data_IF_548118185320
#
_entry.id   IF_548118185320
#
_cell.length_a   1.000
_cell.length_b   1.000
_cell.length_c   1.000
_cell.angle_alpha   90.00
_cell.angle_beta   90.00
_cell.angle_gamma   90.00
#
_symmetry.space_group_name_H-M   'P 1'
#
loop_
_entity.id
_entity.type
_entity.pdbx_description
1 polymer ?
#
# COMPACT_ATOMS: atom_id res chain seq x y z
N UNK A 1 14.87 23.30 -45.79
CA UNK A 1 15.04 22.59 -45.16
C UNK A 1 14.62 22.69 -43.77
N UNK A 2 13.94 24.26 -43.22
CA UNK A 2 13.49 24.23 -41.47
C UNK A 2 12.34 23.66 -41.43
N UNK A 3 11.23 23.33 -42.49
CA UNK A 3 10.20 22.87 -42.16
C UNK A 3 10.19 21.47 -42.16
N UNK A 4 10.76 20.71 -42.72
CA UNK A 4 11.22 18.98 -42.48
C UNK A 4 11.35 18.78 -41.31
N UNK A 5 12.64 19.73 -40.64
CA UNK A 5 12.64 19.54 -39.07
C UNK A 5 11.71 19.37 -38.33
N UNK A 6 10.79 20.57 -38.30
CA UNK A 6 9.24 20.72 -37.16
C UNK A 6 8.46 19.50 -37.42
N UNK A 7 8.50 19.23 -38.89
CA UNK A 7 7.49 17.98 -38.41
C UNK A 7 8.06 16.84 -38.57
N UNK A 8 9.30 16.43 -38.84
CA UNK A 8 10.21 14.92 -37.62
C UNK A 8 10.14 15.30 -36.17
N UNK A 9 10.22 16.80 -35.75
CA UNK A 9 10.50 16.95 -34.42
C UNK A 9 8.65 16.49 -33.42
N UNK A 10 7.64 16.99 -34.03
CA UNK A 10 6.62 16.68 -33.94
C UNK A 10 5.91 15.30 -33.98
N UNK A 11 6.60 14.11 -35.30
CA UNK A 11 6.12 13.17 -35.55
C UNK A 11 6.55 12.22 -33.86
N UNK A 12 8.11 13.03 -34.09
CA UNK A 12 8.94 12.03 -32.86
C UNK A 12 8.37 12.25 -30.87
N UNK A 13 7.83 13.39 -31.16
CA UNK A 13 6.90 13.72 -29.84
C UNK A 13 5.50 12.98 -30.14
N UNK A 14 4.56 12.72 -30.74
CA UNK A 14 3.62 12.58 -30.69
C UNK A 14 3.85 10.56 -30.60
N UNK A 15 4.99 10.06 -31.37
CA UNK A 15 5.44 8.84 -30.94
C UNK A 15 5.72 8.51 -29.44
N UNK A 16 6.23 9.32 -28.99
CA UNK A 16 6.59 8.95 -27.85
C UNK A 16 5.42 9.30 -26.64
N UNK A 17 4.70 10.39 -27.09
CA UNK A 17 3.31 10.30 -26.23
C UNK A 17 2.44 9.34 -26.39
N UNK A 18 2.61 8.57 -27.71
CA UNK A 18 2.04 7.36 -28.64
C UNK A 18 2.06 6.65 -27.67
N UNK A 19 3.46 6.33 -27.25
CA UNK A 19 4.49 4.78 -26.18
C UNK A 19 4.12 5.21 -25.11
N UNK A 20 4.38 6.15 -24.74
CA UNK A 20 3.99 6.87 -23.11
C UNK A 20 2.62 6.61 -22.43
N UNK A 21 1.50 7.02 -23.80
CA UNK A 21 0.12 6.62 -23.40
C UNK A 21 -0.05 5.03 -23.62
N UNK A 22 0.44 4.80 -24.91
CA UNK A 22 -0.07 2.72 -24.51
C UNK A 22 1.16 1.85 -22.89
N UNK A 23 2.39 2.57 -22.86
CA UNK A 23 2.75 2.07 -21.76
C UNK A 23 2.29 2.42 -20.26
N UNK A 24 1.25 3.76 -20.28
CA UNK A 24 0.77 3.98 -19.23
C UNK A 24 -0.65 2.78 -19.00
N UNK A 25 -1.66 2.50 -20.32
CA UNK A 25 -2.56 1.91 -20.71
C UNK A 25 -2.22 0.45 -20.54
N UNK A 26 -1.12 -0.18 -20.95
CA UNK A 26 -0.72 -1.53 -20.77
C UNK A 26 -0.48 -1.31 -18.74
N UNK A 27 0.03 -0.52 -18.63
CA UNK A 27 -0.19 -0.44 -16.97
C UNK A 27 -1.12 -0.63 -16.37
N UNK A 28 -2.70 0.33 -17.15
CA UNK A 28 -3.61 -0.28 -16.41
C UNK A 28 -4.49 -1.21 -16.84
N UNK A 29 -4.41 -1.75 -18.47
CA UNK A 29 -5.19 -2.67 -18.69
C UNK A 29 -4.55 -4.54 -18.00
N UNK A 30 -3.44 -4.67 -18.11
CA UNK A 30 -3.11 -5.74 -17.32
C UNK A 30 -3.74 -5.53 -16.14
N UNK A 31 -3.78 -4.72 -14.74
CA UNK A 31 -4.16 -4.39 -13.74
C UNK A 31 -6.27 -4.78 -13.84
N UNK A 32 -6.36 -4.37 -15.02
CA UNK A 32 -7.97 -4.60 -15.14
C UNK A 32 -8.59 -5.79 -15.94
N UNK A 33 -7.62 -6.27 -16.21
CA UNK A 33 -7.57 -7.87 -16.88
C UNK A 33 -7.64 -9.16 -15.63
N UNK A 34 -6.93 -8.50 -14.23
CA UNK A 34 -6.46 -9.51 -13.48
C UNK A 34 -7.85 -8.80 -12.76
N UNK A 35 -8.07 -7.49 -11.83
CA UNK A 35 -9.38 -7.11 -11.47
C UNK A 35 -10.61 -8.01 -11.56
N UNK A 36 -10.36 -8.56 -12.78
CA UNK A 36 -11.77 -9.09 -12.95
C UNK A 36 -12.07 -10.97 -11.87
N UNK A 37 -10.50 -11.59 -11.75
CA UNK A 37 -10.46 -12.42 -10.89
C UNK A 37 -10.41 -12.14 -9.46
N UNK A 38 -10.59 -10.99 -8.77
CA UNK A 38 -10.50 -10.34 -7.89
C UNK A 38 -9.26 -10.64 -7.40
N UNK A 39 -8.97 -10.81 -5.83
CA UNK A 39 -7.83 -10.68 -5.15
C UNK A 39 -7.55 -12.01 -4.94
N UNK A 40 -6.37 -12.93 -5.43
CA UNK A 40 -6.15 -14.63 -4.83
C UNK A 40 -5.71 -13.98 -3.59
N UNK A 41 -6.78 -15.19 -3.00
CA UNK A 41 -7.06 -15.66 -1.80
C UNK A 41 -5.87 -15.99 -1.15
N UNK A 42 -4.94 -15.42 0.16
CA UNK A 42 -3.75 -15.78 0.38
C UNK A 42 -4.69 -17.23 1.98
N UNK A 43 -3.94 -18.20 2.15
CA UNK A 43 -4.53 -18.83 3.12
C UNK A 43 -4.36 -18.16 4.62
N UNK A 44 -5.59 -18.64 4.97
CA UNK A 44 -5.09 -18.03 6.82
C UNK A 44 -3.44 -18.32 7.09
N UNK A 45 -3.60 -20.02 7.13
CA UNK A 45 -2.17 -20.29 7.46
C UNK A 45 -0.84 -19.96 6.98
N UNK A 46 -0.82 -19.36 6.00
CA UNK A 46 0.21 -18.74 5.56
C UNK A 46 1.13 -17.79 6.59
N UNK A 47 -0.29 -16.94 7.35
CA UNK A 47 0.28 -15.54 8.30
C UNK A 47 0.39 -16.01 9.59
N UNK A 48 0.58 -17.30 9.95
CA UNK A 48 0.85 -17.78 11.26
C UNK A 48 1.94 -19.13 11.25
N UNK A 49 2.56 -19.17 12.29
CA UNK A 49 3.62 -20.30 12.59
C UNK A 49 3.00 -21.32 13.12
N UNK A 50 4.02 -22.05 13.49
CA UNK A 50 3.21 -23.67 14.23
C UNK A 50 2.84 -23.36 15.38
N UNK A 51 3.04 -22.39 16.04
CA UNK A 51 2.40 -21.68 17.50
C UNK A 51 1.12 -21.12 17.28
N UNK A 52 0.72 -20.67 16.13
CA UNK A 52 -0.65 -20.06 16.37
C UNK A 52 -0.50 -18.33 16.21
N UNK A 53 0.59 -17.94 16.79
CA UNK A 53 1.25 -16.74 16.24
C UNK A 53 1.27 -16.07 15.00
N UNK A 54 1.76 -14.61 14.62
CA UNK A 54 1.81 -14.09 13.67
C UNK A 54 3.17 -14.60 13.20
N UNK A 55 3.42 -15.19 12.10
CA UNK A 55 4.92 -15.13 11.71
C UNK A 55 4.87 -13.64 11.18
N UNK A 56 6.57 -13.28 11.56
CA UNK A 56 7.42 -12.50 10.63
C UNK A 56 7.15 -12.63 9.06
N UNK A 57 6.69 -11.05 8.83
CA UNK A 57 6.68 -10.94 6.98
C UNK A 57 8.07 -10.63 6.87
N UNK A 58 8.77 -10.89 5.58
CA UNK A 58 9.81 -10.98 4.81
C UNK A 58 9.61 -10.63 3.45
N UNK A 59 10.63 -9.84 3.15
CA UNK A 59 10.89 -9.17 2.07
C UNK A 59 10.84 -10.30 0.56
N UNK A 60 10.88 -11.51 0.71
CA UNK A 60 10.52 -12.22 -0.18
C UNK A 60 8.98 -12.97 0.08
N UNK A 61 7.99 -12.20 0.43
CA UNK A 61 6.83 -12.69 0.75
C UNK A 61 5.90 -11.53 -0.38
N UNK A 62 4.71 -12.12 -1.08
CA UNK A 62 4.08 -11.24 -1.59
C UNK A 62 3.49 -9.98 -1.46
N UNK A 63 3.17 -9.08 -1.78
CA UNK A 63 2.69 -7.72 -1.79
C UNK A 63 0.95 -8.46 -1.05
N UNK A 64 0.56 -9.13 -1.78
CA UNK A 64 -0.92 -9.39 -1.71
C UNK A 64 -0.71 -10.04 0.10
N UNK A 65 0.09 -10.19 0.31
CA UNK A 65 0.56 -11.10 1.86
C UNK A 65 0.37 -9.83 3.02
N UNK A 66 0.97 -8.43 2.61
CA UNK A 66 0.48 -7.74 3.92
C UNK A 66 -0.60 -7.08 3.53
N UNK A 67 -1.20 -6.68 2.43
CA UNK A 67 -2.81 -6.36 1.58
C UNK A 67 -3.94 -7.20 2.62
N UNK A 68 -3.56 -8.62 2.42
CA UNK A 68 -4.55 -9.24 3.56
C UNK A 68 -4.42 -9.64 4.41
N UNK A 69 -3.67 -9.28 5.35
CA UNK A 69 -3.03 -9.73 6.31
C UNK A 69 -3.81 -9.22 7.83
N UNK A 70 -4.75 -10.07 8.42
CA UNK A 70 -5.95 -9.54 9.36
C UNK A 70 -5.59 -8.89 9.88
N UNK A 71 -4.36 -8.73 10.82
CA UNK A 71 -4.10 -6.87 11.47
C UNK A 71 -4.94 -6.23 10.48
N UNK A 72 -5.35 -5.91 9.41
CA UNK A 72 -5.96 -5.02 8.81
C UNK A 72 -7.46 -5.02 9.13
N UNK A 73 -7.87 -5.76 9.31
CA UNK A 73 -9.30 -6.43 9.32
C UNK A 73 -9.84 -6.34 8.01
N UNK A 74 -9.17 -6.61 6.89
CA UNK A 74 -9.92 -5.79 5.58
C UNK A 74 -9.29 -4.61 4.71
N UNK A 75 -8.81 -3.90 5.99
CA UNK A 75 -8.44 -2.05 5.56
C UNK A 75 -6.80 -2.67 4.92
N UNK A 76 -6.91 -2.90 3.77
CA UNK A 76 -6.01 -2.89 2.71
C UNK A 76 -5.48 -1.98 2.32
N UNK A 77 -6.16 -0.91 1.96
CA UNK A 77 -5.33 0.53 1.90
C UNK A 77 -4.12 0.88 3.04
N UNK A 78 -4.39 0.59 4.67
CA UNK A 78 -3.77 0.62 5.40
C UNK A 78 -2.33 0.50 5.45
N UNK A 79 -2.45 -0.19 4.28
CA UNK A 79 -0.52 -0.75 4.20
C UNK A 79 0.22 -0.05 2.52
N UNK A 80 -0.92 -0.18 1.48
CA UNK A 80 -0.93 0.50 0.28
C UNK A 80 -2.16 1.42 -0.20
N UNK A 81 -1.98 2.64 -0.09
CA UNK A 81 -2.92 3.55 -0.73
C UNK A 81 -2.72 3.62 -2.37
N UNK A 82 -3.38 2.79 -3.25
CA UNK A 82 -3.46 2.72 -4.34
C UNK A 82 -4.51 2.25 -5.24
N UNK A 83 -5.29 2.65 -5.91
CA UNK A 83 -6.37 2.27 -6.14
C UNK A 83 -6.52 0.62 -6.29
N UNK A 84 -7.68 -0.07 -6.45
CA UNK A 84 -8.30 -1.65 -6.38
C UNK A 84 -7.33 -2.38 -7.26
N UNK A 85 -7.24 -1.85 -8.08
CA UNK A 85 -7.19 -2.37 -9.83
C UNK A 85 -5.13 -2.40 -9.37
N UNK A 86 -4.43 -1.51 -9.36
CA UNK A 86 -3.25 -1.51 -9.32
C UNK A 86 -2.83 -2.17 -8.00
N UNK A 87 -3.42 -2.32 -7.28
CA UNK A 87 -2.76 -3.00 -6.07
C UNK A 87 -3.07 -4.57 -6.21
N UNK A 88 -4.26 -4.95 -6.99
CA UNK A 88 -4.55 -6.65 -7.97
C UNK A 88 -3.43 -6.62 -8.84
N UNK A 89 -3.00 -5.79 -9.20
CA UNK A 89 -1.71 -6.02 -10.31
C UNK A 89 -0.62 -6.86 -9.34
N UNK A 90 -0.39 -5.55 -8.60
CA UNK A 90 1.04 -5.98 -7.81
C UNK A 90 0.71 -6.88 -6.70
N UNK A 91 -0.23 -6.96 -5.99
CA UNK A 91 -0.62 -7.97 -5.04
C UNK A 91 0.46 -9.71 -5.84
N UNK A 92 1.03 -10.03 -6.53
CA UNK A 92 1.98 -11.46 -7.02
C UNK A 92 2.86 -11.11 -6.86
N UNK A 93 3.24 -9.76 -7.00
CA UNK A 93 4.79 -9.38 -6.97
C UNK A 93 5.80 -10.00 -5.42
N UNK A 94 7.13 -10.06 -5.24
CA UNK A 94 7.62 -9.90 -4.02
C UNK A 94 7.74 -8.68 -3.68
N UNK A 95 7.54 -9.31 -2.17
CA UNK A 95 7.94 -7.26 -1.29
C UNK A 95 9.11 -6.54 -2.01
N UNK A 96 10.14 -7.03 -2.00
CA UNK A 96 11.30 -6.30 -2.45
C UNK A 96 11.62 -6.16 -3.61
N UNK A 97 10.90 -6.90 -4.55
CA UNK A 97 10.94 -6.41 -5.62
C UNK A 97 10.00 -5.50 -6.29
N UNK A 98 8.92 -4.99 -5.46
CA UNK A 98 7.87 -4.03 -5.46
C UNK A 98 8.41 -2.31 -4.91
N UNK A 99 9.39 -2.70 -4.16
CA UNK A 99 9.84 -1.53 -3.50
C UNK A 99 11.10 -1.20 -4.30
N UNK A 100 11.96 -2.14 -5.02
CA UNK A 100 13.06 -1.92 -5.62
C UNK A 100 12.23 -0.87 -7.01
N UNK A 101 11.21 -1.74 -7.58
CA UNK A 101 10.47 -0.57 -8.62
C UNK A 101 9.58 0.49 -8.40
N UNK A 102 9.77 1.03 -7.22
CA UNK A 102 9.21 1.99 -6.13
C UNK A 102 10.76 3.24 -6.15
N UNK A 103 11.68 2.24 -6.20
CA UNK A 103 12.88 2.94 -6.00
C UNK A 103 13.64 3.25 -4.42
N UNK A 104 13.03 2.79 -3.79
CA UNK A 104 12.55 2.35 -2.18
C UNK A 104 13.45 1.42 -1.55
N UNK A 105 14.29 0.62 -2.06
CA UNK A 105 14.88 -0.84 -1.82
C UNK A 105 15.78 -0.51 -0.48
N UNK A 106 16.78 0.64 -0.50
CA UNK A 106 16.75 0.55 0.56
C UNK A 106 15.98 0.66 1.84
N UNK A 107 14.94 0.72 1.82
CA UNK A 107 13.76 1.59 3.05
C UNK A 107 13.17 -0.11 3.18
N UNK A 108 13.31 -1.17 2.38
CA UNK A 108 12.67 -2.27 2.64
C UNK A 108 12.63 -2.99 3.68
N UNK A 109 13.93 -2.59 4.67
CA UNK A 109 14.42 -3.39 6.25
C UNK A 109 13.52 -2.81 6.97
N UNK A 110 13.86 -1.65 6.37
CA UNK A 110 12.88 -0.75 7.59
C UNK A 110 11.27 -0.96 8.00
N UNK A 111 11.06 -1.22 6.60
CA UNK A 111 9.60 -1.08 6.30
C UNK A 111 9.14 -2.53 6.92
N UNK A 112 9.92 -3.68 6.73
CA UNK A 112 9.09 -4.85 7.38
C UNK A 112 9.96 -4.72 8.87
N UNK A 113 10.47 -4.22 9.33
CA UNK A 113 10.81 -4.37 10.57
C UNK A 113 9.18 -3.09 11.76
N UNK A 114 9.24 -2.34 11.14
CA UNK A 114 8.15 -1.52 11.10
C UNK A 114 6.67 -2.45 11.85
N UNK A 115 6.49 -2.91 9.92
CA UNK A 115 5.63 -3.95 9.56
C UNK A 115 5.13 -5.04 10.95
N UNK A 116 6.39 -6.15 10.98
CA UNK A 116 6.65 -6.71 11.68
C UNK A 116 6.46 -6.28 13.62
N UNK A 117 6.85 -5.38 13.81
CA UNK A 117 6.94 -4.61 15.18
C UNK A 117 5.08 -4.28 15.38
N UNK A 118 4.50 -3.86 14.48
CA UNK A 118 3.06 -3.41 14.94
C UNK A 118 2.19 -4.73 14.55
N UNK A 119 2.66 -5.56 13.95
CA UNK A 119 1.66 -7.20 14.15
C UNK A 119 1.94 -7.80 15.72
N UNK A 120 3.17 -7.75 16.03
CA UNK A 120 3.49 -8.25 17.15
C UNK A 120 2.30 -7.50 18.32
N UNK A 121 2.61 -5.76 18.06
CA UNK A 121 1.61 -5.33 18.70
C UNK A 121 -0.22 -5.61 18.99
N UNK A 122 -0.36 -5.80 17.78
CA UNK A 122 -1.69 -5.97 17.78
C UNK A 122 -1.95 -7.74 18.52
N UNK A 123 -1.15 -8.95 17.89
CA UNK A 123 -1.09 -9.89 18.58
C UNK A 123 -1.35 -9.49 20.13
N UNK A 124 -0.33 -8.98 21.05
CA UNK A 124 -0.26 -8.64 22.21
C UNK A 124 -1.64 -7.52 22.75
N UNK A 125 -2.50 -6.89 22.28
CA UNK A 125 -3.68 -6.50 22.24
C UNK A 125 -3.19 -5.06 22.69
N UNK A 126 -1.78 -4.47 22.54
CA UNK A 126 -1.22 -3.43 22.52
C UNK A 126 -1.40 -2.24 21.77
N UNK A 127 -1.61 -2.67 20.38
CA UNK A 127 -2.29 -2.24 19.41
C UNK A 127 -3.59 -2.35 18.64
N UNK A 128 -4.34 -1.58 18.43
CA UNK A 128 -5.54 -1.77 18.16
C UNK A 128 -6.39 -0.88 16.13
N UNK A 129 -6.86 -1.48 16.01
CA UNK A 129 -6.95 -0.60 14.29
C UNK A 129 -8.49 -0.33 14.93
N UNK A 130 -8.50 1.24 14.54
CA UNK A 130 -9.94 2.13 14.83
C UNK A 130 -10.30 2.53 13.34
N UNK A 131 -11.21 2.11 13.17
CA UNK A 131 -12.18 2.46 11.99
C UNK A 131 -13.43 3.17 11.57
N UNK A 132 -14.03 3.72 11.06
CA UNK A 132 -15.66 4.51 11.18
C UNK A 132 -14.91 6.21 11.96
N UNK A 133 -13.89 6.30 11.07
CA UNK A 133 -13.45 8.04 11.68
C UNK A 133 -14.44 8.95 11.10
N UNK A 134 -14.93 8.73 10.10
CA UNK A 134 -16.09 9.52 9.28
C UNK A 134 -17.23 9.65 9.83
N UNK A 135 -17.99 10.84 10.31
CA UNK A 135 -19.60 10.33 10.67
C UNK A 135 -19.98 9.92 9.53
N UNK A 136 -20.97 9.36 9.40
CA UNK A 136 -22.19 8.75 8.34
C UNK A 136 -22.51 9.97 7.66
N UNK A 137 -22.64 11.25 7.79
CA UNK A 137 -22.90 12.79 6.86
C UNK A 137 -21.82 12.90 5.72
N UNK A 138 -20.73 12.61 6.62
CA UNK A 138 -19.35 12.97 5.60
C UNK A 138 -19.06 11.42 4.57
N UNK A 139 -19.95 10.58 4.87
CA UNK A 139 -19.76 9.57 4.26
C UNK A 139 -21.29 9.20 2.91
N UNK A 140 -22.27 10.26 3.22
CA UNK A 140 -23.16 10.33 1.71
C UNK A 140 -22.56 10.62 0.46
N UNK A 141 -21.84 11.89 0.28
CA UNK A 141 -21.32 11.76 -0.73
C UNK A 141 -20.03 10.91 -1.50
N UNK A 142 -19.14 10.19 -0.19
CA UNK A 142 -17.81 9.49 -0.21
C UNK A 142 -17.98 8.10 0.19
N UNK A 143 -19.05 6.98 -0.14
CA UNK A 143 -18.95 5.99 0.94
C UNK A 143 -17.89 4.72 0.90
N UNK A 144 -17.00 5.42 0.02
CA UNK A 144 -15.34 4.82 0.37
C UNK A 144 -14.62 5.40 1.23
N UNK A 145 -14.84 6.18 1.91
CA UNK A 145 -14.18 6.63 3.62
C UNK A 145 -14.36 5.68 4.53
N UNK A 146 -15.63 4.64 4.31
CA UNK A 146 -15.80 3.27 5.44
C UNK A 146 -14.89 2.92 5.49
N UNK A 147 -14.13 2.38 4.03
CA UNK A 147 -13.26 1.07 4.06
C UNK A 147 -11.80 1.52 3.73
N UNK A 148 -11.74 3.17 3.36
CA UNK A 148 -9.90 3.46 3.16
C UNK A 148 -9.67 4.07 4.18
N UNK A 149 -10.47 4.45 5.18
CA UNK A 149 -9.79 5.23 6.04
C UNK A 149 -9.73 4.61 7.72
N UNK A 150 -9.13 4.16 8.12
CA UNK A 150 -8.48 4.01 9.80
C UNK A 150 -7.51 4.62 10.00
N UNK A 151 -6.80 3.84 11.40
CA UNK A 151 -5.74 4.33 12.04
C UNK A 151 -5.32 3.03 13.00
N UNK A 152 -3.97 3.32 13.09
CA UNK A 152 -3.55 2.11 14.40
C UNK A 152 -3.44 3.07 15.53
N UNK A 153 -3.92 2.66 16.93
CA UNK A 153 -3.85 3.29 18.22
C UNK A 153 -2.96 2.30 18.62
N UNK A 154 -1.74 2.65 19.32
CA UNK A 154 -1.47 2.25 20.35
C UNK A 154 -0.35 3.07 21.46
N UNK A 155 -0.07 2.75 22.92
CA UNK A 155 0.78 3.38 23.31
C UNK A 155 0.03 3.26 24.89
N UNK A 156 1.15 4.05 25.68
CA UNK A 156 0.54 3.75 26.81
C UNK A 156 -0.80 4.93 27.42
N UNK A 157 -2.06 4.99 28.21
CA UNK A 157 -2.57 5.86 29.06
C UNK A 157 -1.91 6.89 29.80
N UNK A 158 -2.14 8.25 29.37
CA UNK A 158 -1.33 9.50 30.46
C UNK A 158 0.34 10.12 29.23
N UNK A 159 0.27 9.20 28.59
CA UNK A 159 1.85 10.04 27.69
C UNK A 159 1.50 10.45 26.67
N UNK A 160 2.62 11.66 26.59
CA UNK A 160 1.98 12.40 25.07
C UNK A 160 1.95 11.81 23.82
N UNK A 161 0.86 12.22 23.02
CA UNK A 161 -0.44 11.79 22.10
C UNK A 161 0.52 12.48 20.76
N UNK A 162 1.07 11.23 19.52
CA UNK A 162 1.98 11.80 18.50
C UNK A 162 0.80 11.28 17.05
N UNK A 163 0.18 11.56 17.07
CA UNK A 163 -0.29 11.75 15.28
C UNK A 163 0.58 11.35 14.18
N UNK A 164 1.03 10.25 13.82
CA UNK A 164 1.72 10.27 12.38
C UNK A 164 0.29 10.25 10.75
N UNK A 165 1.16 11.05 10.60
CA UNK A 165 0.28 10.80 8.62
C UNK A 165 1.34 10.99 7.69
N UNK A 166 1.46 9.80 7.19
CA UNK A 166 2.51 10.09 5.84
C UNK A 166 2.03 10.91 4.91
N UNK A 167 3.41 10.83 4.59
CA UNK A 167 2.93 11.79 2.63
C UNK A 167 2.43 11.06 1.57
N UNK A 168 2.85 11.57 0.82
CA UNK A 168 1.92 11.05 -0.08
C UNK A 168 2.20 12.06 -1.77
N UNK A 169 2.05 13.04 -1.73
CA UNK A 169 1.80 14.04 -2.68
C UNK A 169 0.00 14.33 -2.97
N UNK A 170 -0.79 13.98 -2.24
CA UNK A 170 -1.85 14.18 -2.39
C UNK A 170 -2.54 13.57 -3.39
N UNK A 171 -1.57 12.15 -3.91
CA UNK A 171 -1.65 11.03 -4.60
C UNK A 171 -1.95 9.29 -3.95
N UNK A 172 -1.22 9.66 -3.09
CA UNK A 172 -1.41 8.17 -2.15
C UNK A 172 -0.70 8.40 -1.04
N UNK A 173 -0.86 7.36 0.30
CA UNK A 173 0.05 7.81 1.22
C UNK A 173 1.11 6.45 1.59
N UNK A 174 2.18 6.88 1.83
CA UNK A 174 3.53 6.06 2.24
C UNK A 174 3.48 5.79 3.08
N UNK A 175 2.61 4.84 3.72
CA UNK A 175 2.18 4.56 5.34
C UNK A 175 3.71 3.33 5.55
N UNK A 176 3.72 2.64 4.48
CA UNK A 176 4.69 1.16 4.65
C UNK A 176 5.92 1.63 4.78
N UNK A 177 6.35 3.47 4.36
CA UNK A 177 7.22 3.67 4.26
C UNK A 177 8.14 4.56 5.36
N UNK A 178 6.94 5.62 5.36
CA UNK A 178 7.02 6.66 6.24
C UNK A 178 6.21 6.97 7.42
N UNK A 179 5.00 6.39 7.36
CA UNK A 179 4.01 6.00 8.91
C UNK A 179 4.51 4.99 9.77
N UNK A 180 4.53 3.62 9.66
CA UNK A 180 4.93 2.98 10.35
C UNK A 180 6.31 2.77 10.69
N UNK A 181 7.13 3.34 10.01
CA UNK A 181 8.69 3.34 10.73
C UNK A 181 8.88 3.93 11.73
N UNK A 182 8.38 5.80 10.98
CA UNK A 182 8.63 6.65 12.21
C UNK A 182 7.18 6.70 13.57
N UNK A 183 6.05 6.06 13.38
CA UNK A 183 5.53 4.96 14.16
C UNK A 183 5.93 4.67 15.71
N UNK A 184 6.77 3.29 14.91
CA UNK A 184 7.56 2.78 15.88
C UNK A 184 8.55 3.18 16.66
N UNK A 185 9.42 4.42 16.20
CA UNK A 185 10.47 4.71 16.85
C UNK A 185 9.90 5.95 17.90
N UNK A 186 8.91 6.41 17.99
CA UNK A 186 7.93 7.04 18.48
C UNK A 186 7.57 6.02 19.89
N UNK A 187 7.23 5.47 19.61
CA UNK A 187 6.46 4.02 20.78
C UNK A 187 7.90 3.44 21.77
#
# INVERSE_FOLDING_TARGET
MKIVCGALAALLFCVAGAIWYVYQKKAVFLPALFGLCGFPKIKESCYYDGSGHFRPATNEDKVGFFMQHPIFGGFYHMFFNLEDNALKAIAPAKYKDFMQAQGRAEQTDTSLDAFNYLTGLVEKGQAKLVSGLYPQEAMKDHPYRSHLTGMFYYGQPGKPLAIVVPGGGFISNVTDCEGYPIAMELH
#
